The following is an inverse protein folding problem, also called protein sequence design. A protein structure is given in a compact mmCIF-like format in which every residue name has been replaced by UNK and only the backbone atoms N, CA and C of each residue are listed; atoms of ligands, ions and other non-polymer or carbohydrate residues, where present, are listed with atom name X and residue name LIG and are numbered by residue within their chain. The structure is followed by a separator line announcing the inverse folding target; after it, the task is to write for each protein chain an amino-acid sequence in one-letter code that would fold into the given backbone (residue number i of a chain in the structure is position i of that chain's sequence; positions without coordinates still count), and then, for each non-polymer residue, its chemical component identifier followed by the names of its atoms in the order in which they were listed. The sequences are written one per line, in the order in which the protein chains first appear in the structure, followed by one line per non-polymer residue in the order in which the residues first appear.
data_IF_635189165725
#
_entry.id   IF_635189165725
#
_cell.length_a   1.000
_cell.length_b   1.000
_cell.length_c   1.000
_cell.angle_alpha   90.00
_cell.angle_beta   90.00
_cell.angle_gamma   90.00
#
_symmetry.space_group_name_H-M   'P 1'
#
loop_
_entity.id
_entity.type
_entity.pdbx_description
1 polymer ?
#
# COMPACT_ATOMS: atom_id res chain seq x y z
N UNK A 1 108.78 -11.10 14.42
CA UNK A 1 108.94 -10.00 14.48
C UNK A 1 107.95 -9.40 13.38
N UNK A 2 106.83 -8.56 13.66
CA UNK A 2 106.72 -7.34 14.06
C UNK A 2 106.71 -6.27 12.67
N UNK A 3 105.39 -5.47 12.75
CA UNK A 3 105.46 -4.15 12.82
C UNK A 3 104.97 -3.77 11.74
N UNK A 4 103.86 -3.21 11.08
CA UNK A 4 103.26 -2.33 10.46
C UNK A 4 104.12 -1.79 9.79
N UNK A 5 103.72 -1.39 8.24
CA UNK A 5 103.50 0.13 7.49
C UNK A 5 102.64 0.09 6.56
N UNK A 6 101.14 0.44 7.16
CA UNK A 6 100.71 0.88 5.84
C UNK A 6 101.02 2.64 5.65
N UNK A 7 100.31 3.37 4.67
CA UNK A 7 100.85 3.46 3.49
C UNK A 7 101.50 4.46 2.15
N UNK A 8 101.52 5.16 1.31
CA UNK A 8 100.92 5.99 0.62
C UNK A 8 101.95 5.90 -0.67
N UNK A 9 101.31 6.18 -2.21
CA UNK A 9 101.67 6.44 -2.97
C UNK A 9 101.15 6.05 -4.29
N UNK A 10 100.39 6.68 -4.85
CA UNK A 10 100.36 6.53 -6.56
C UNK A 10 98.89 6.12 -7.09
N UNK A 11 98.10 7.07 -7.12
CA UNK A 11 97.72 8.36 -7.62
C UNK A 11 97.10 7.29 -9.17
N UNK A 12 95.81 8.08 -9.52
CA UNK A 12 95.01 7.81 -10.69
C UNK A 12 95.45 7.25 -11.61
N UNK A 13 94.10 6.71 -12.29
CA UNK A 13 93.90 6.24 -13.17
C UNK A 13 92.79 5.30 -12.77
N UNK A 14 91.11 5.56 -12.92
CA UNK A 14 90.21 6.72 -14.05
C UNK A 14 89.55 7.11 -12.88
N UNK A 15 89.17 7.84 -12.92
CA UNK A 15 87.82 8.57 -13.27
C UNK A 15 87.12 8.19 -14.13
N UNK A 16 86.31 7.14 -14.31
CA UNK A 16 85.67 6.48 -15.52
C UNK A 16 84.36 7.11 -15.01
N UNK A 17 83.61 8.08 -15.60
CA UNK A 17 82.75 8.98 -15.50
C UNK A 17 81.74 8.01 -15.59
N UNK A 18 81.31 7.32 -14.75
CA UNK A 18 80.00 6.27 -14.70
C UNK A 18 79.16 7.37 -14.68
N UNK A 19 78.57 7.60 -15.72
CA UNK A 19 77.28 8.31 -15.69
C UNK A 19 76.23 7.75 -14.57
N UNK A 20 75.34 8.41 -13.99
CA UNK A 20 74.51 7.93 -13.47
C UNK A 20 73.20 6.80 -13.51
N UNK A 21 73.46 6.73 -14.70
CA UNK A 21 72.64 5.80 -15.27
C UNK A 21 73.77 4.04 -14.68
N UNK A 22 74.84 4.05 -14.72
CA UNK A 22 76.00 3.29 -14.56
C UNK A 22 76.15 2.89 -12.97
N UNK A 23 75.89 3.94 -12.24
CA UNK A 23 75.65 3.85 -10.42
C UNK A 23 74.66 2.24 -10.14
N UNK A 24 75.25 1.50 -9.45
CA UNK A 24 74.96 0.55 -9.15
C UNK A 24 73.11 0.79 -8.01
N UNK A 25 72.38 0.64 -9.20
CA UNK A 25 70.85 0.84 -8.59
C UNK A 25 70.09 -0.51 -9.11
N UNK A 26 68.85 -0.30 -7.79
CA UNK A 26 68.32 -2.00 -8.13
C UNK A 26 67.73 -1.99 -9.35
N UNK A 27 67.59 -0.86 -10.26
CA UNK A 27 66.80 -1.04 -11.88
C UNK A 27 68.39 -1.40 -12.50
N UNK A 28 69.59 -1.27 -12.35
CA UNK A 28 70.67 -1.62 -13.10
C UNK A 28 71.11 -3.41 -12.56
N UNK A 29 70.57 -3.23 -11.18
CA UNK A 29 70.90 -4.70 -11.06
C UNK A 29 69.69 -6.41 -11.71
N UNK A 30 68.71 -5.25 -11.89
CA UNK A 30 67.48 -5.87 -12.89
C UNK A 30 67.69 -6.19 -14.27
N UNK A 31 68.22 -5.30 -14.81
CA UNK A 31 68.52 -5.30 -16.08
C UNK A 31 69.34 -5.92 -16.35
N UNK A 32 70.97 -6.27 -15.52
CA UNK A 32 71.88 -7.47 -15.59
C UNK A 32 71.24 -8.66 -15.42
N UNK A 33 70.00 -8.90 -14.29
CA UNK A 33 69.60 -10.54 -14.34
C UNK A 33 68.62 -10.64 -15.65
N UNK A 34 68.25 -9.86 -15.98
CA UNK A 34 67.56 -9.84 -17.42
C UNK A 34 68.67 -10.07 -18.75
N UNK A 35 69.82 -9.91 -18.07
CA UNK A 35 70.88 -9.66 -19.98
C UNK A 35 71.16 -11.34 -19.64
N UNK A 36 71.42 -11.68 -18.55
CA UNK A 36 72.15 -13.21 -17.79
C UNK A 36 71.06 -14.28 -18.49
N UNK A 37 69.61 -13.89 -18.26
CA UNK A 37 68.52 -14.99 -18.61
C UNK A 37 68.47 -15.51 -17.32
N UNK A 38 67.32 -15.63 -16.60
CA UNK A 38 67.02 -15.98 -15.14
C UNK A 38 65.94 -17.41 -15.79
N UNK A 39 66.60 -18.63 -15.83
CA UNK A 39 65.52 -19.85 -15.82
C UNK A 39 64.55 -19.90 -14.61
N UNK A 40 63.61 -19.32 -15.33
CA UNK A 40 62.06 -19.77 -14.78
C UNK A 40 61.38 -21.02 -14.47
N UNK A 41 61.22 -20.76 -13.16
CA UNK A 41 60.75 -22.21 -12.87
C UNK A 41 59.55 -23.05 -13.42
N UNK A 42 59.31 -24.03 -14.02
CA UNK A 42 58.08 -25.16 -14.59
C UNK A 42 56.58 -24.50 -13.70
N UNK A 43 55.96 -23.64 -14.64
CA UNK A 43 54.61 -23.70 -13.90
C UNK A 43 54.21 -24.39 -14.02
N UNK A 44 53.38 -25.34 -13.11
CA UNK A 44 51.81 -26.42 -13.00
C UNK A 44 50.92 -25.68 -13.85
N UNK A 45 50.71 -26.64 -14.59
CA UNK A 45 48.93 -26.06 -15.18
C UNK A 45 47.87 -27.13 -14.38
N UNK A 46 47.09 -26.52 -13.80
CA UNK A 46 45.70 -27.41 -14.17
C UNK A 46 45.39 -28.43 -15.12
N UNK A 47 44.27 -29.55 -15.10
CA UNK A 47 43.54 -30.09 -15.47
C UNK A 47 43.33 -29.36 -17.18
N UNK A 48 42.81 -28.11 -16.91
CA UNK A 48 42.62 -27.35 -17.76
C UNK A 48 43.52 -26.47 -19.12
N UNK A 49 45.14 -26.74 -18.35
CA UNK A 49 46.11 -25.97 -19.18
C UNK A 49 46.83 -24.76 -18.35
N UNK A 50 45.54 -24.39 -17.24
CA UNK A 50 45.41 -23.10 -16.66
C UNK A 50 46.49 -23.08 -15.36
N UNK A 51 47.43 -21.68 -15.44
CA UNK A 51 48.84 -21.95 -14.29
C UNK A 51 48.20 -21.67 -13.31
N UNK A 52 48.49 -22.31 -12.16
CA UNK A 52 48.54 -22.08 -10.68
C UNK A 52 49.76 -21.63 -10.28
N UNK A 53 49.45 -20.32 -10.42
CA UNK A 53 49.83 -19.28 -9.81
C UNK A 53 49.61 -18.72 -8.20
N UNK A 54 49.91 -19.31 -6.97
CA UNK A 54 49.44 -18.75 -5.84
C UNK A 54 50.01 -17.40 -5.55
N UNK A 55 49.13 -16.56 -5.33
CA UNK A 55 49.62 -15.07 -4.46
C UNK A 55 50.00 -13.85 -5.42
N UNK A 56 49.66 -14.01 -6.59
CA UNK A 56 50.22 -12.75 -7.95
C UNK A 56 48.43 -12.48 -7.74
N UNK A 57 48.25 -10.88 -7.75
CA UNK A 57 47.00 -10.00 -7.47
C UNK A 57 47.39 -10.24 -9.08
N UNK A 58 46.28 -10.17 -9.33
CA UNK A 58 45.96 -9.91 -11.25
C UNK A 58 46.71 -8.29 -11.48
N UNK A 59 47.87 -8.23 -11.78
CA UNK A 59 48.79 -6.95 -12.49
C UNK A 59 47.48 -7.41 -13.42
N UNK A 60 46.62 -6.25 -13.81
CA UNK A 60 46.13 -5.33 -15.09
C UNK A 60 47.26 -4.94 -15.80
N UNK A 61 47.42 -5.87 -17.34
CA UNK A 61 48.24 -5.39 -17.95
C UNK A 61 48.84 -4.24 -18.34
N UNK A 62 49.53 -3.76 -18.35
CA UNK A 62 49.92 -2.22 -18.50
C UNK A 62 50.23 -2.41 -19.93
N UNK A 63 49.40 -1.74 -20.91
CA UNK A 63 49.69 -1.65 -22.43
C UNK A 63 50.99 -0.57 -22.39
N UNK A 64 51.99 -1.72 -23.29
CA UNK A 64 53.27 -0.81 -24.25
C UNK A 64 52.57 0.25 -24.57
N UNK A 65 53.59 0.86 -25.45
CA UNK A 65 52.98 1.83 -26.06
C UNK A 65 52.46 1.74 -27.50
N UNK A 66 52.94 0.79 -27.91
CA UNK A 66 52.21 0.14 -29.36
C UNK A 66 50.97 -0.40 -29.34
N UNK A 67 50.71 -1.06 -28.09
CA UNK A 67 49.63 -1.05 -27.83
C UNK A 67 48.51 -0.36 -27.21
N UNK A 68 49.19 0.33 -26.74
CA UNK A 68 48.00 2.01 -26.35
C UNK A 68 47.73 3.20 -27.97
N UNK A 69 48.64 2.34 -28.95
CA UNK A 69 48.67 3.18 -30.39
C UNK A 69 46.88 2.34 -31.27
N UNK A 70 47.63 0.71 -30.95
CA UNK A 70 46.45 -0.10 -31.72
C UNK A 70 45.16 0.27 -30.80
N UNK A 71 45.33 0.50 -29.49
CA UNK A 71 44.02 0.16 -29.15
C UNK A 71 43.37 1.87 -29.42
N UNK A 72 43.84 2.86 -29.62
CA UNK A 72 43.22 4.04 -29.52
C UNK A 72 42.30 3.64 -31.38
N UNK A 73 42.89 2.95 -32.17
CA UNK A 73 42.63 2.91 -33.51
C UNK A 73 41.53 2.00 -33.34
N UNK A 74 41.59 0.53 -32.57
CA UNK A 74 40.14 -0.19 -32.19
C UNK A 74 38.91 0.80 -31.68
N UNK A 75 39.40 1.92 -31.02
CA UNK A 75 38.38 2.18 -30.27
C UNK A 75 37.03 2.93 -31.04
N UNK A 76 36.79 2.52 -32.41
CA UNK A 76 35.62 2.49 -33.49
C UNK A 76 34.92 1.71 -33.37
N UNK A 77 34.91 0.23 -33.22
CA UNK A 77 34.91 -1.37 -33.95
C UNK A 77 34.03 -2.10 -32.92
N UNK A 78 34.19 -1.75 -31.35
CA UNK A 78 34.04 -3.03 -30.36
C UNK A 78 33.58 -2.44 -29.19
N UNK A 79 32.59 -2.17 -29.38
CA UNK A 79 31.83 -1.78 -27.75
C UNK A 79 31.88 -3.56 -27.57
N UNK A 80 32.17 -3.67 -26.22
CA UNK A 80 31.93 -4.51 -25.07
C UNK A 80 31.39 -5.72 -25.01
N UNK A 81 32.31 -6.89 -25.06
CA UNK A 81 32.09 -8.03 -24.18
C UNK A 81 33.22 -8.15 -23.27
N UNK A 82 32.73 -7.82 -22.16
CA UNK A 82 34.42 -8.41 -21.22
C UNK A 82 34.48 -7.16 -19.46
N UNK A 83 33.47 -7.22 -18.90
CA UNK A 83 33.47 -7.34 -17.36
C UNK A 83 32.43 -7.41 -16.62
N UNK A 84 31.72 -7.90 -16.86
CA UNK A 84 30.77 -7.63 -16.13
C UNK A 84 30.33 -7.95 -14.15
N UNK A 85 31.63 -8.94 -14.27
CA UNK A 85 31.41 -9.30 -12.97
C UNK A 85 31.95 -7.59 -12.16
N UNK A 86 32.46 -6.41 -12.46
CA UNK A 86 32.91 -5.64 -11.37
C UNK A 86 31.82 -4.58 -11.47
N UNK A 87 30.58 -5.11 -12.36
CA UNK A 87 29.35 -4.13 -12.11
C UNK A 87 28.30 -4.45 -10.84
N UNK A 88 28.68 -5.73 -10.98
CA UNK A 88 28.36 -6.69 -9.68
C UNK A 88 28.61 -6.24 -8.03
N UNK A 89 30.06 -5.81 -7.85
CA UNK A 89 30.36 -5.43 -6.64
C UNK A 89 29.99 -4.08 -6.39
N UNK A 90 29.89 -3.37 -7.53
CA UNK A 90 29.48 -1.62 -7.29
C UNK A 90 28.30 -1.57 -7.38
N UNK A 91 26.86 -2.89 -8.02
CA UNK A 91 25.55 -3.09 -7.42
C UNK A 91 25.59 -3.48 -6.31
N UNK A 92 26.22 -4.12 -5.83
CA UNK A 92 26.24 -4.48 -4.25
C UNK A 92 26.15 -3.30 -3.60
N UNK A 93 27.37 -2.44 -3.73
CA UNK A 93 27.61 -1.51 -2.74
C UNK A 93 26.54 -0.27 -2.88
N UNK A 94 26.25 0.18 -4.32
CA UNK A 94 25.11 0.94 -4.44
C UNK A 94 23.95 0.63 -3.68
N UNK A 95 23.35 -1.06 -3.80
CA UNK A 95 21.99 -1.34 -3.04
C UNK A 95 22.62 -1.69 -1.60
N UNK A 96 23.57 -1.33 -0.82
CA UNK A 96 23.82 -1.52 0.41
C UNK A 96 23.61 -0.21 0.71
N UNK A 97 23.85 0.96 -0.17
CA UNK A 97 23.93 2.22 0.30
C UNK A 97 22.70 2.98 0.25
N UNK A 98 21.72 2.32 -0.56
CA UNK A 98 20.51 2.69 -0.78
C UNK A 98 19.50 1.84 0.53
N UNK A 99 19.89 0.78 0.61
CA UNK A 99 19.39 0.00 1.86
C UNK A 99 19.47 0.96 3.08
N UNK A 100 20.63 1.18 3.23
CA UNK A 100 20.57 2.31 4.59
C UNK A 100 20.41 3.46 4.58
N UNK A 101 20.38 4.31 2.98
CA UNK A 101 19.37 5.63 3.05
C UNK A 101 17.76 5.21 3.64
N UNK A 102 17.66 4.20 3.15
CA UNK A 102 15.87 3.48 2.77
C UNK A 102 15.73 3.21 4.77
N UNK A 103 16.53 2.70 5.51
CA UNK A 103 16.53 2.79 6.75
C UNK A 103 16.63 3.91 7.78
N UNK A 104 17.47 5.02 7.14
CA UNK A 104 17.20 6.08 7.88
C UNK A 104 16.15 6.86 7.59
N UNK A 105 15.61 6.61 6.22
CA UNK A 105 14.20 7.11 5.60
C UNK A 105 12.67 6.52 6.77
N UNK A 106 13.03 5.15 7.02
CA UNK A 106 12.41 4.79 8.03
C UNK A 106 12.62 4.82 9.61
N UNK A 107 13.33 5.47 9.80
CA UNK A 107 13.76 5.70 11.33
C UNK A 107 13.34 7.28 11.20
N UNK A 108 13.17 8.30 10.73
CA UNK A 108 12.82 9.59 10.53
C UNK A 108 11.35 9.80 10.20
N UNK A 109 10.60 8.93 9.19
CA UNK A 109 9.49 8.83 9.32
C UNK A 109 8.78 8.41 10.50
N UNK A 110 9.26 7.04 11.41
CA UNK A 110 8.44 6.87 12.61
C UNK A 110 9.10 8.02 13.77
N UNK A 111 10.04 8.69 13.54
CA UNK A 111 9.99 9.73 14.58
C UNK A 111 9.15 10.89 13.98
N UNK A 112 8.61 11.39 13.12
CA UNK A 112 8.01 12.35 12.63
C UNK A 112 6.00 11.74 12.80
N UNK A 113 6.28 10.71 12.37
CA UNK A 113 5.41 10.07 13.34
C UNK A 113 4.66 10.44 14.64
N UNK A 114 5.43 9.57 15.41
CA UNK A 114 5.78 9.95 16.87
C UNK A 114 5.39 11.69 17.30
N UNK A 115 5.83 12.14 16.88
CA UNK A 115 5.71 13.57 16.60
C UNK A 115 4.42 13.89 16.53
N UNK A 116 3.93 13.90 15.08
CA UNK A 116 2.63 14.00 14.64
C UNK A 116 1.58 13.55 15.99
N UNK A 117 1.59 12.22 16.17
CA UNK A 117 1.28 11.52 17.21
C UNK A 117 0.74 12.45 18.92
N UNK A 118 1.62 13.15 18.84
CA UNK A 118 2.01 13.85 20.09
C UNK A 118 1.35 14.94 19.83
N UNK A 119 1.50 15.82 18.57
CA UNK A 119 0.76 16.71 18.25
C UNK A 119 -0.43 16.87 18.58
N UNK A 120 -1.22 15.72 17.69
CA UNK A 120 -2.32 15.85 17.75
C UNK A 120 -3.26 15.68 19.19
N UNK A 121 -2.50 14.42 20.08
CA UNK A 121 -3.43 14.67 21.10
C UNK A 121 -2.80 15.78 22.21
N UNK A 122 -1.86 16.52 21.70
CA UNK A 122 -2.26 18.00 22.34
C UNK A 122 -3.22 18.72 22.07
N UNK A 123 -3.24 18.73 20.45
CA UNK A 123 -4.13 19.50 19.75
C UNK A 123 -6.07 18.71 20.16
N UNK A 124 -6.21 17.95 20.37
CA UNK A 124 -7.10 17.14 21.32
C UNK A 124 -6.91 17.56 22.77
N UNK A 125 -6.08 17.88 23.56
CA UNK A 125 -6.90 18.38 25.08
C UNK A 125 -6.86 19.88 24.76
N UNK A 126 -6.04 20.23 24.29
CA UNK A 126 -6.50 22.02 24.10
C UNK A 126 -7.90 22.37 23.02
N UNK A 127 -8.18 21.29 22.67
CA UNK A 127 -10.12 21.43 21.97
C UNK A 127 -11.10 21.16 22.99
N UNK A 128 -10.62 20.13 23.79
CA UNK A 128 -11.52 19.51 25.21
C UNK A 128 -11.43 20.81 26.00
N UNK A 129 -10.29 21.75 26.60
CA UNK A 129 -10.16 22.60 27.08
C UNK A 129 -10.54 23.57 26.85
N UNK A 130 -10.47 24.10 25.35
CA UNK A 130 -11.49 25.25 24.83
C UNK A 130 -12.74 24.88 25.07
N UNK A 131 -13.08 23.47 24.98
CA UNK A 131 -14.51 23.32 24.77
C UNK A 131 -15.13 23.28 26.33
N UNK A 132 -14.50 23.25 27.38
CA UNK A 132 -14.79 23.45 28.51
C UNK A 132 -14.96 24.79 29.06
N UNK A 133 -13.81 25.84 28.86
CA UNK A 133 -14.21 27.32 28.77
C UNK A 133 -14.98 27.89 28.01
N UNK A 134 -15.52 27.20 27.15
CA UNK A 134 -16.93 27.69 26.13
C UNK A 134 -17.72 27.37 26.90
N UNK A 135 -18.31 26.20 27.71
CA UNK A 135 -19.23 25.73 28.60
C UNK A 135 -18.94 26.59 30.24
N UNK A 136 -17.79 26.91 30.57
CA UNK A 136 -17.89 27.70 32.06
C UNK A 136 -18.47 29.52 31.56
N UNK A 137 -17.72 29.66 30.28
CA UNK A 137 -18.49 31.04 29.63
C UNK A 137 -20.11 31.19 29.54
N UNK A 138 -20.16 30.22 28.49
CA UNK A 138 -21.67 29.80 28.55
C UNK A 138 -22.91 29.98 29.53
N UNK A 139 -21.85 29.53 31.14
CA UNK A 139 -22.95 29.85 32.26
C UNK A 139 -22.41 30.76 32.93
N UNK A 140 -21.91 31.23 32.53
CA UNK A 140 -21.63 32.76 33.55
C UNK A 140 -22.43 33.48 32.76
N UNK A 141 -22.94 33.56 31.56
CA UNK A 141 -23.35 34.67 30.29
C UNK A 141 -24.98 34.29 30.86
N UNK A 142 -25.15 33.63 31.71
CA UNK A 142 -26.58 32.67 32.02
C UNK A 142 -27.67 33.31 32.96
N UNK A 143 -28.87 34.40 32.94
CA UNK A 143 -29.62 34.38 34.06
C UNK A 143 -30.33 33.44 34.63
N UNK A 144 -30.34 33.41 35.78
CA UNK A 144 -30.59 31.90 37.16
C UNK A 144 -31.99 31.70 36.27
N UNK A 145 -32.71 32.21 35.69
CA UNK A 145 -34.13 31.82 35.07
C UNK A 145 -34.36 31.41 33.67
N UNK A 146 -33.20 31.11 32.67
CA UNK A 146 -32.83 30.32 32.33
C UNK A 146 -32.33 29.07 32.58
N UNK A 147 -31.14 29.19 33.29
CA UNK A 147 -30.62 27.98 34.08
C UNK A 147 -32.26 26.65 34.41
N UNK A 148 -33.05 27.73 35.11
CA UNK A 148 -33.37 26.42 35.93
C UNK A 148 -34.90 26.06 34.45
N UNK A 149 -35.25 26.63 33.60
CA UNK A 149 -35.94 25.87 32.54
C UNK A 149 -35.57 24.89 32.00
N UNK A 150 -33.92 25.39 31.62
CA UNK A 150 -33.34 24.12 30.67
C UNK A 150 -33.06 22.64 31.29
N UNK A 151 -32.78 22.95 32.75
CA UNK A 151 -32.62 21.66 33.90
C UNK A 151 -34.02 20.98 34.17
N UNK A 152 -35.17 21.98 33.75
CA UNK A 152 -36.25 21.05 33.81
C UNK A 152 -37.10 20.45 32.60
N UNK A 153 -36.30 20.85 31.09
CA UNK A 153 -36.45 20.30 29.99
C UNK A 153 -35.41 18.86 30.44
N UNK A 154 -34.14 19.30 30.31
CA UNK A 154 -33.34 17.87 30.59
C UNK A 154 -34.20 16.79 31.84
N UNK A 155 -34.32 17.19 32.58
CA UNK A 155 -34.88 16.21 33.78
C UNK A 155 -36.18 15.65 32.99
N UNK A 156 -36.98 16.02 32.20
CA UNK A 156 -38.21 15.65 31.68
C UNK A 156 -37.42 14.76 30.72
N UNK A 157 -36.36 14.89 29.33
CA UNK A 157 -35.94 14.15 29.02
C UNK A 157 -35.32 12.58 29.17
N UNK A 158 -34.41 12.89 30.40
CA UNK A 158 -33.60 11.87 31.03
C UNK A 158 -34.77 10.91 31.58
N UNK A 159 -35.95 11.81 32.39
CA UNK A 159 -37.24 10.67 32.48
C UNK A 159 -37.92 10.05 31.65
N UNK A 160 -37.96 10.56 29.63
CA UNK A 160 -38.65 9.78 29.33
C UNK A 160 -37.25 8.91 28.40
N UNK A 161 -36.06 9.09 28.33
CA UNK A 161 -35.46 8.54 28.07
C UNK A 161 -35.62 7.06 28.80
N UNK A 162 -35.30 7.09 30.16
CA UNK A 162 -35.84 6.66 31.19
C UNK A 162 -36.79 5.36 31.19
N UNK A 163 -37.79 5.72 31.17
CA UNK A 163 -39.56 5.49 30.55
C UNK A 163 -39.16 4.44 29.29
N UNK A 164 -38.06 5.00 28.46
CA UNK A 164 -37.84 3.61 27.26
C UNK A 164 -37.32 2.74 27.27
N UNK A 165 -36.38 2.69 28.18
CA UNK A 165 -35.29 1.91 28.73
C UNK A 165 -36.35 0.78 29.58
N UNK A 166 -36.62 1.13 30.19
CA UNK A 166 -37.11 0.20 31.33
C UNK A 166 -38.86 -0.45 30.33
N UNK A 167 -39.51 0.08 29.64
CA UNK A 167 -39.97 -0.39 28.57
C UNK A 167 -38.69 -1.61 27.40
N UNK A 168 -38.30 -1.06 26.92
CA UNK A 168 -37.20 -2.13 26.23
C UNK A 168 -37.04 -3.33 26.94
N UNK A 169 -36.48 -2.84 28.58
CA UNK A 169 -35.81 -4.57 29.21
C UNK A 169 -37.68 -5.42 29.50
N UNK A 170 -38.41 -4.89 29.54
CA UNK A 170 -39.77 -5.42 29.92
C UNK A 170 -40.04 -6.39 28.57
N UNK A 171 -39.88 -5.90 27.20
CA UNK A 171 -40.16 -6.65 26.50
C UNK A 171 -38.58 -7.41 25.94
N UNK A 172 -38.06 -7.52 26.64
CA UNK A 172 -36.57 -8.43 26.58
C UNK A 172 -37.14 -9.23 27.43
N UNK A 173 -37.43 -8.99 28.61
CA UNK A 173 -37.47 -9.88 29.11
C UNK A 173 -38.70 -10.92 28.90
N UNK A 174 -39.72 -10.04 28.48
CA UNK A 174 -41.13 -10.96 27.73
C UNK A 174 -40.54 -11.77 26.61
N UNK A 175 -39.53 -11.75 25.90
CA UNK A 175 -39.30 -12.48 25.17
C UNK A 175 -38.17 -13.41 25.39
N UNK A 176 -37.31 -13.07 26.74
CA UNK A 176 -36.83 -14.37 27.49
C UNK A 176 -37.79 -15.55 27.56
N UNK A 177 -39.00 -15.31 28.67
CA UNK A 177 -39.69 -15.91 29.02
C UNK A 177 -40.38 -16.45 27.77
N UNK A 178 -40.90 -16.09 26.80
CA UNK A 178 -41.93 -16.83 25.24
C UNK A 178 -40.52 -17.96 24.81
N UNK A 179 -39.17 -17.38 25.06
CA UNK A 179 -38.13 -18.37 24.32
C UNK A 179 -37.62 -19.55 25.16
N UNK A 180 -37.44 -19.07 26.42
CA UNK A 180 -37.74 -20.25 27.74
C UNK A 180 -39.19 -21.60 27.23
N UNK A 181 -40.08 -21.03 27.45
CA UNK A 181 -41.30 -21.66 27.45
C UNK A 181 -41.05 -22.47 26.19
N UNK A 182 -40.80 -22.00 24.72
CA UNK A 182 -40.37 -22.59 23.34
C UNK A 182 -39.53 -23.34 23.62
N UNK A 183 -38.56 -23.91 24.13
CA UNK A 183 -37.23 -24.52 25.03
C UNK A 183 -37.79 -25.63 25.79
N UNK A 184 -38.30 -25.24 26.51
CA UNK A 184 -39.57 -26.28 27.25
C UNK A 184 -40.43 -27.25 26.21
N UNK A 185 -40.83 -26.88 25.50
CA UNK A 185 -42.06 -27.43 24.30
C UNK A 185 -41.03 -28.03 23.36
N UNK A 186 -40.07 -27.79 23.09
CA UNK A 186 -39.01 -28.34 22.16
C UNK A 186 -38.38 -29.82 23.01
N UNK A 187 -37.91 -29.73 23.97
CA UNK A 187 -37.28 -30.75 25.14
C UNK A 187 -38.42 -31.55 25.44
N UNK A 188 -40.04 -31.48 25.52
CA UNK A 188 -40.74 -32.14 25.57
C UNK A 188 -41.03 -33.29 24.11
N UNK A 189 -40.66 -32.51 23.57
CA UNK A 189 -41.39 -33.14 21.73
C UNK A 189 -40.02 -34.09 21.74
N UNK A 190 -39.08 -33.46 22.04
CA UNK A 190 -37.55 -34.79 21.77
C UNK A 190 -37.65 -35.74 22.76
N UNK A 191 -37.99 -35.58 23.40
CA UNK A 191 -38.87 -36.78 24.91
C UNK A 191 -39.13 -37.79 24.26
N UNK A 192 -40.74 -37.29 24.13
CA UNK A 192 -41.57 -38.06 23.17
C UNK A 192 -40.66 -39.07 21.99
N UNK A 193 -40.33 -38.82 21.41
CA UNK A 193 -39.48 -38.87 20.36
C UNK A 193 -38.78 -39.53 20.24
N UNK A 194 -38.24 -39.48 21.63
CA UNK A 194 -36.59 -40.74 21.67
C UNK A 194 -37.55 -41.77 22.74
N UNK A 195 -38.79 -41.89 23.36
CA UNK A 195 -39.25 -42.54 23.48
C UNK A 195 -40.50 -43.54 22.72
N UNK A 196 -40.64 -42.87 21.47
CA UNK A 196 -41.01 -43.68 19.99
C UNK A 196 -39.73 -44.36 19.64
N UNK A 197 -38.51 -43.84 19.40
CA UNK A 197 -37.34 -44.63 18.51
C UNK A 197 -37.27 -45.44 19.91
N UNK A 198 -37.58 -45.11 20.82
CA UNK A 198 -37.11 -46.24 21.52
C UNK A 198 -38.07 -47.66 21.93
N UNK A 199 -39.43 -47.69 21.84
CA UNK A 199 -40.48 -48.29 20.98
C UNK A 199 -40.25 -49.29 19.99
N UNK A 200 -39.75 -48.02 18.83
CA UNK A 200 -39.54 -48.90 17.71
C UNK A 200 -38.53 -50.28 17.72
N UNK A 201 -37.39 -49.64 18.08
CA UNK A 201 -35.69 -50.21 18.32
C UNK A 201 -36.20 -52.33 19.32
N UNK A 202 -37.39 -51.55 20.19
CA UNK A 202 -38.13 -52.86 21.08
C UNK A 202 -38.63 -53.65 19.99
N UNK A 203 -39.68 -53.20 19.40
CA UNK A 203 -40.46 -54.21 18.07
C UNK A 203 -39.81 -54.46 17.27
N UNK A 204 -38.63 -53.33 16.65
CA UNK A 204 -37.34 -54.65 15.68
C UNK A 204 -36.45 -55.45 16.17
N UNK A 205 -36.09 -55.22 17.33
CA UNK A 205 -35.50 -56.58 17.87
C UNK A 205 -36.52 -57.59 18.42
N UNK A 206 -37.40 -57.72 18.75
CA UNK A 206 -38.81 -58.60 18.96
C UNK A 206 -38.80 -59.12 17.19
N UNK A 207 -38.95 -58.62 16.23
CA UNK A 207 -39.32 -59.01 15.04
C UNK A 207 -37.44 -59.95 14.51
N UNK A 208 -36.23 -59.25 14.90
CA UNK A 208 -35.12 -60.22 14.60
C UNK A 208 -34.94 -60.95 15.75
N UNK A 209 -35.89 -61.56 16.36
CA UNK A 209 -35.27 -62.85 17.29
C UNK A 209 -36.78 -63.75 17.40
N UNK A 210 -37.52 -63.58 16.27
CA UNK A 210 -38.75 -64.40 16.08
C UNK A 210 -38.94 -65.12 14.65
N UNK A 211 -37.64 -65.11 13.47
CA UNK A 211 -37.80 -65.56 12.27
C UNK A 211 -36.42 -66.21 11.78
N UNK A 212 -36.52 -67.71 12.09
CA UNK A 212 -35.82 -68.32 11.27
C UNK A 212 -36.52 -68.41 9.39
N UNK A 213 -36.00 -68.24 8.53
CA UNK A 213 -36.50 -69.14 7.45
C UNK A 213 -36.75 -68.34 6.12
N UNK A 214 -36.38 -66.98 5.60
CA UNK A 214 -36.23 -67.47 4.08
C UNK A 214 -35.39 -66.63 3.23
N UNK A 215 -34.70 -67.58 2.13
CA UNK A 215 -33.31 -67.21 1.79
C UNK A 215 -33.94 -66.86 -0.32
N UNK A 216 -33.16 -65.69 -0.47
CA UNK A 216 -33.21 -65.17 -2.14
C UNK A 216 -33.73 -64.27 -2.37
N UNK A 217 -33.60 -63.13 -3.15
CA UNK A 217 -32.91 -63.41 -4.77
C UNK A 217 -32.29 -61.73 -5.13
N UNK A 218 -31.20 -61.73 -5.15
CA UNK A 218 -30.03 -60.71 -5.33
C UNK A 218 -31.12 -59.23 -6.54
N UNK A 219 -30.39 -58.23 -5.82
CA UNK A 219 -29.26 -57.24 -6.31
C UNK A 219 -30.01 -56.00 -7.15
N UNK A 220 -29.46 -54.96 -7.33
CA UNK A 220 -28.42 -53.66 -6.17
C UNK A 220 -28.55 -52.36 -6.63
N UNK A 221 -28.28 -51.71 -5.86
CA UNK A 221 -27.05 -50.09 -5.92
C UNK A 221 -26.78 -49.84 -4.58
N UNK A 222 -25.29 -50.10 -4.40
CA UNK A 222 -24.02 -49.14 -4.72
C UNK A 222 -24.49 -48.12 -3.63
N UNK A 223 -24.21 -47.78 -2.24
CA UNK A 223 -22.49 -47.45 -1.93
C UNK A 223 -22.87 -45.62 -1.81
N UNK A 224 -22.40 -44.81 -1.05
CA UNK A 224 -21.63 -45.06 0.11
C UNK A 224 -21.87 -43.78 1.02
N UNK A 225 -22.07 -44.11 2.75
CA UNK A 225 -20.66 -43.59 3.47
C UNK A 225 -21.04 -41.80 3.56
N UNK A 226 -21.57 -41.25 4.47
CA UNK A 226 -19.99 -40.84 5.85
C UNK A 226 -21.10 -40.78 6.79
N UNK A 227 -20.22 -41.95 7.93
CA UNK A 227 -20.70 -41.86 9.54
C UNK A 227 -19.96 -40.69 10.02
N UNK A 228 -20.63 -39.91 11.11
CA UNK A 228 -20.24 -38.88 12.09
C UNK A 228 -19.01 -39.71 13.06
N UNK A 229 -17.96 -39.41 13.68
CA UNK A 229 -18.02 -39.71 15.14
C UNK A 229 -16.82 -38.35 15.53
N UNK A 230 -17.34 -37.70 17.00
CA UNK A 230 -16.36 -37.81 17.98
C UNK A 230 -15.11 -38.03 18.04
N UNK A 231 -14.19 -37.26 19.21
CA UNK A 231 -14.53 -37.15 20.49
C UNK A 231 -13.37 -36.07 20.98
N UNK A 232 -13.98 -34.88 21.99
CA UNK A 232 -13.16 -34.47 23.11
C UNK A 232 -11.76 -34.40 22.86
N UNK A 233 -10.93 -33.32 23.74
CA UNK A 233 -11.09 -32.67 25.37
C UNK A 233 -9.66 -31.80 25.73
N UNK A 234 -10.33 -30.94 26.12
CA UNK A 234 -9.82 -29.96 27.19
C UNK A 234 -8.40 -29.11 27.08
N UNK A 235 -9.11 -28.25 26.42
CA UNK A 235 -8.61 -26.85 28.23
C UNK A 235 -6.94 -26.40 28.21
N UNK A 236 -6.23 -24.84 27.23
CA UNK A 236 -5.37 -24.41 28.34
C UNK A 236 -5.14 -23.36 27.50
N UNK A 237 -5.45 -22.08 28.43
CA UNK A 237 -5.32 -20.47 28.52
C UNK A 237 -4.05 -20.26 28.35
N UNK A 238 -3.23 -19.73 27.32
CA UNK A 238 -2.76 -18.56 27.44
C UNK A 238 -2.73 -18.09 26.59
N UNK A 239 -2.77 -15.86 26.89
CA UNK A 239 -3.15 -15.05 26.37
C UNK A 239 -1.23 -14.70 25.50
N UNK A 240 -1.44 -14.26 24.56
CA UNK A 240 -0.85 -12.89 24.14
C UNK A 240 -0.81 -12.54 22.92
N UNK A 241 -0.65 -11.04 23.50
CA UNK A 241 -0.98 -9.78 22.28
C UNK A 241 0.17 -9.63 21.05
N UNK A 242 -0.17 -9.46 19.97
CA UNK A 242 0.40 -8.61 19.16
C UNK A 242 -0.68 -7.97 17.75
N UNK A 243 -1.48 -6.89 17.66
CA UNK A 243 -0.67 -5.82 17.09
C UNK A 243 -0.84 -6.51 15.61
N UNK A 244 -2.16 -5.47 14.37
CA UNK A 244 -2.13 -5.65 13.69
C UNK A 244 -1.09 -4.93 12.30
N UNK A 245 -0.14 -5.47 11.70
CA UNK A 245 0.69 -4.65 10.99
C UNK A 245 0.03 -4.44 10.10
N UNK A 246 0.03 -2.95 9.12
CA UNK A 246 0.84 -2.53 8.38
C UNK A 246 0.78 -3.59 6.95
N UNK A 247 -0.18 -2.80 5.86
CA UNK A 247 -0.56 -3.07 4.49
C UNK A 247 0.49 -2.69 3.93
N UNK A 248 1.60 -3.51 3.44
CA UNK A 248 2.23 -3.24 2.41
C UNK A 248 1.96 -4.27 1.36
N UNK A 249 1.77 -3.11 0.30
CA UNK A 249 1.70 -3.64 -1.13
C UNK A 249 2.67 -4.63 -1.67
N UNK A 250 2.05 -5.85 -2.11
CA UNK A 250 2.93 -6.94 -2.69
C UNK A 250 2.72 -6.48 -4.20
N UNK A 251 3.93 -6.59 -4.18
CA UNK A 251 5.08 -5.83 -5.28
C UNK A 251 4.60 -7.34 -6.24
N UNK A 252 4.91 -6.98 -7.82
CA UNK A 252 4.40 -8.50 -8.86
C UNK A 252 5.76 -9.26 -8.68
N UNK A 253 4.84 -10.30 -7.68
CA UNK A 253 5.98 -11.80 -8.48
C UNK A 253 5.64 -12.43 -9.44
N UNK A 254 6.18 -11.96 -10.97
CA UNK A 254 5.77 -12.50 -11.90
C UNK A 254 6.63 -13.72 -11.88
N UNK A 255 6.15 -14.87 -11.24
CA UNK A 255 6.83 -16.42 -10.80
C UNK A 255 6.87 -16.86 -12.36
N UNK A 256 7.64 -16.26 -13.31
CA UNK A 256 8.23 -17.19 -14.53
C UNK A 256 8.95 -18.83 -13.80
N UNK A 257 8.36 -19.76 -13.67
CA UNK A 257 9.20 -20.74 -13.77
C UNK A 257 8.94 -21.19 -15.16
N UNK A 258 10.64 -21.02 -15.54
CA UNK A 258 10.91 -21.47 -16.87
C UNK A 258 11.49 -22.77 -15.73
N UNK A 259 10.63 -24.12 -15.51
CA UNK A 259 10.89 -25.13 -15.25
C UNK A 259 11.29 -25.58 -17.06
N UNK A 260 12.65 -26.23 -17.32
CA UNK A 260 13.30 -27.00 -17.89
C UNK A 260 13.01 -28.19 -18.36
N UNK A 261 12.22 -28.52 -19.34
CA UNK A 261 11.74 -29.83 -20.00
C UNK A 261 13.22 -31.07 -20.38
N UNK A 262 12.70 -31.64 -19.33
CA UNK A 262 14.21 -32.63 -20.12
C UNK A 262 13.30 -33.70 -20.43
N UNK A 263 13.81 -33.63 -22.19
CA UNK A 263 12.90 -34.34 -23.42
C UNK A 263 13.52 -36.14 -22.91
N UNK A 264 12.46 -36.83 -21.86
CA UNK A 264 13.12 -37.81 -22.10
C UNK A 264 11.84 -38.68 -23.17
N UNK A 265 12.34 -38.53 -24.22
CA UNK A 265 11.41 -39.70 -25.38
C UNK A 265 10.76 -40.87 -24.39
N UNK A 266 9.41 -41.11 -25.17
CA UNK A 266 8.86 -42.30 -25.16
C UNK A 266 8.14 -42.36 -23.99
N UNK A 267 7.06 -41.69 -24.32
CA UNK A 267 5.63 -41.77 -23.32
C UNK A 267 4.11 -41.58 -23.87
N UNK A 268 3.46 -42.89 -23.47
CA UNK A 268 1.98 -43.05 -24.22
C UNK A 268 1.20 -41.55 -24.44
N UNK A 269 0.52 -41.91 -25.80
CA UNK A 269 -0.60 -40.65 -26.52
C UNK A 269 -1.35 -39.95 -25.29
N UNK A 270 -1.25 -40.93 -24.09
CA UNK A 270 -2.72 -40.74 -23.12
C UNK A 270 -2.26 -39.76 -22.15
N UNK A 271 -0.48 -39.38 -21.92
CA UNK A 271 -0.17 -38.68 -20.81
C UNK A 271 0.25 -37.28 -21.34
N UNK A 272 0.14 -37.29 -22.77
CA UNK A 272 0.77 -35.65 -23.22
C UNK A 272 -0.52 -35.01 -23.46
N UNK A 273 -2.02 -35.84 -23.48
CA UNK A 273 -3.22 -35.34 -23.42
C UNK A 273 -3.44 -34.77 -22.21
N UNK A 274 -3.66 -35.62 -21.15
CA UNK A 274 -3.53 -35.13 -19.49
C UNK A 274 -2.80 -33.74 -19.18
N UNK A 275 -1.42 -34.15 -19.99
CA UNK A 275 -0.62 -32.79 -19.64
C UNK A 275 -1.21 -31.88 -20.37
N UNK A 276 -1.34 -31.68 -21.65
CA UNK A 276 -2.01 -30.15 -22.53
C UNK A 276 -3.48 -29.71 -21.35
N UNK A 277 -4.21 -30.99 -21.07
CA UNK A 277 -5.75 -30.63 -19.85
C UNK A 277 -5.12 -29.92 -18.71
N UNK A 278 -3.93 -30.12 -17.93
CA UNK A 278 -3.62 -29.61 -17.68
C UNK A 278 -3.23 -28.12 -17.42
N UNK A 279 -1.74 -28.22 -18.50
CA UNK A 279 -1.70 -26.60 -18.77
C UNK A 279 -2.77 -26.04 -19.24
N UNK A 280 -3.97 -26.47 -19.85
CA UNK A 280 -5.09 -25.56 -20.18
C UNK A 280 -5.86 -24.92 -19.19
N UNK A 281 -5.70 -26.05 -17.94
CA UNK A 281 -6.33 -25.35 -16.39
C UNK A 281 -5.55 -24.56 -15.71
N UNK A 282 -4.46 -24.73 -15.92
CA UNK A 282 -4.05 -23.46 -14.98
C UNK A 282 -3.62 -22.56 -15.43
N UNK A 283 -3.54 -22.05 -17.12
CA UNK A 283 -3.90 -20.79 -17.43
C UNK A 283 -5.54 -20.63 -17.28
N UNK A 284 -6.57 -20.77 -17.89
CA UNK A 284 -7.51 -20.51 -17.36
C UNK A 284 -7.50 -20.13 -15.76
N UNK A 285 -7.22 -21.16 -14.66
CA UNK A 285 -7.05 -20.47 -13.46
C UNK A 285 -6.15 -18.85 -13.49
N UNK A 286 -5.53 -18.91 -14.28
CA UNK A 286 -4.31 -17.64 -14.27
C UNK A 286 -5.25 -16.60 -14.21
N UNK A 287 -6.12 -16.54 -15.68
CA UNK A 287 -7.59 -15.74 -16.82
C UNK A 287 -8.43 -15.42 -15.41
N UNK A 288 -8.78 -16.30 -14.77
CA UNK A 288 -9.78 -15.93 -13.47
C UNK A 288 -9.21 -15.08 -12.57
N UNK A 289 -7.77 -15.69 -11.95
CA UNK A 289 -6.97 -14.70 -11.00
C UNK A 289 -7.18 -12.98 -11.48
N UNK A 290 -6.80 -13.13 -13.04
CA UNK A 290 -6.44 -11.82 -13.74
C UNK A 290 -7.80 -11.22 -14.11
N UNK A 291 -8.95 -11.72 -14.14
CA UNK A 291 -10.22 -10.97 -14.03
C UNK A 291 -10.71 -10.92 -12.76
N UNK A 292 -10.80 -11.30 -11.95
CA UNK A 292 -11.11 -11.22 -10.48
C UNK A 292 -10.11 -9.56 -9.91
N UNK A 293 -8.61 -10.23 -10.26
CA UNK A 293 -8.11 -8.53 -9.35
C UNK A 293 -8.32 -7.49 -10.70
N UNK A 294 -8.76 -7.54 -11.49
CA UNK A 294 -9.29 -6.39 -12.77
C UNK A 294 -10.46 -5.71 -11.83
N UNK A 295 -11.60 -6.62 -11.75
CA UNK A 295 -12.94 -5.97 -10.95
C UNK A 295 -12.71 -5.34 -9.47
N UNK A 296 -11.73 -5.57 -8.21
CA UNK A 296 -11.34 -5.69 -7.49
C UNK A 296 -11.11 -4.04 -7.82
N UNK A 297 -10.31 -3.81 -8.45
CA UNK A 297 -9.38 -2.35 -9.06
C UNK A 297 -10.19 -1.55 -9.48
N UNK A 298 -10.92 -1.86 -10.11
CA UNK A 298 -11.91 -1.29 -10.98
C UNK A 298 -13.37 -0.38 -10.03
N UNK A 299 -13.64 -1.81 -8.87
CA UNK A 299 -14.91 -1.57 -7.82
C UNK A 299 -14.04 -0.56 -6.60
N UNK A 300 -12.91 -0.27 -6.25
CA UNK A 300 -11.53 0.37 -5.79
C UNK A 300 -11.95 1.98 -6.51
N UNK A 301 -11.56 1.98 -7.63
CA UNK A 301 -11.47 3.12 -8.36
C UNK A 301 -12.82 3.74 -8.35
N UNK A 302 -13.90 2.80 -8.77
CA UNK A 302 -15.33 3.49 -8.56
C UNK A 302 -15.78 4.34 -7.31
N UNK A 303 -15.14 3.44 -5.45
CA UNK A 303 -15.48 3.98 -4.78
C UNK A 303 -14.68 5.24 -4.30
N UNK A 304 -13.46 5.36 -4.93
CA UNK A 304 -12.31 6.67 -4.60
C UNK A 304 -12.96 8.25 -5.60
N UNK A 305 -13.25 7.29 -6.87
CA UNK A 305 -14.39 7.87 -7.99
C UNK A 305 -15.58 9.15 -6.92
N UNK A 306 -16.41 8.37 -6.37
CA UNK A 306 -17.41 8.98 -5.48
C UNK A 306 -16.80 10.21 -4.56
N UNK A 307 -15.63 9.39 -4.21
CA UNK A 307 -15.23 10.66 -2.72
C UNK A 307 -14.70 11.88 -3.07
N UNK A 308 -13.62 11.72 -4.49
CA UNK A 308 -13.52 12.78 -4.90
C UNK A 308 -14.49 13.40 -5.37
N UNK A 309 -15.54 13.12 -6.29
CA UNK A 309 -16.60 14.19 -6.30
C UNK A 309 -17.20 14.72 -5.20
N UNK A 310 -17.30 13.85 -4.33
CA UNK A 310 -17.59 14.43 -2.84
C UNK A 310 -17.06 15.74 -2.36
N UNK A 311 -15.58 15.18 -2.61
CA UNK A 311 -14.67 16.46 -1.99
C UNK A 311 -14.96 17.35 -3.04
N UNK A 312 -15.09 17.14 -4.59
CA UNK A 312 -14.89 18.78 -5.43
C UNK A 312 -16.17 19.36 -5.16
N UNK A 313 -17.63 18.60 -4.56
CA UNK A 313 -18.94 19.24 -4.75
C UNK A 313 -18.35 20.46 -2.90
N UNK A 314 -17.93 19.57 -2.32
CA UNK A 314 -17.39 20.33 -0.93
C UNK A 314 -16.65 21.53 -1.01
N UNK A 315 -15.45 21.79 -1.72
CA UNK A 315 -14.61 22.30 -2.13
C UNK A 315 -15.69 23.75 -3.25
N UNK A 316 -16.56 23.44 -3.99
CA UNK A 316 -17.49 24.29 -4.70
C UNK A 316 -17.81 24.97 -3.65
N UNK A 317 -18.77 24.64 -2.72
CA UNK A 317 -19.66 25.06 -1.57
C UNK A 317 -18.72 26.13 -0.92
N UNK A 318 -16.90 25.36 -0.12
CA UNK A 318 -16.73 26.14 0.67
C UNK A 318 -15.91 27.62 0.19
N UNK A 319 -15.70 27.84 -1.59
CA UNK A 319 -16.11 28.70 -2.68
C UNK A 319 -16.59 29.90 -2.64
N UNK A 320 -17.74 28.72 -2.46
CA UNK A 320 -18.97 29.75 -2.91
C UNK A 320 -19.48 30.79 -1.70
N UNK A 321 -19.14 30.13 -0.36
CA UNK A 321 -19.56 30.53 1.06
C UNK A 321 -18.26 31.90 1.55
N UNK A 322 -17.20 31.23 0.52
CA UNK A 322 -15.80 32.34 0.76
C UNK A 322 -16.14 33.75 0.12
N UNK A 323 -16.81 33.75 -0.98
CA UNK A 323 -16.86 34.75 -2.22
C UNK A 323 -18.23 35.25 -1.40
N UNK A 324 -19.34 34.71 -1.10
CA UNK A 324 -20.30 35.66 0.04
C UNK A 324 -19.60 36.48 1.62
N UNK A 325 -18.48 35.42 1.83
CA UNK A 325 -18.18 36.42 2.85
C UNK A 325 -17.21 37.81 2.39
N UNK A 326 -16.59 37.54 1.64
CA UNK A 326 -15.83 38.86 0.64
C UNK A 326 -16.94 39.98 0.37
N UNK A 327 -17.51 39.19 -0.19
CA UNK A 327 -18.47 40.28 -0.73
C UNK A 327 -19.56 41.30 0.34
N UNK A 328 -19.73 40.23 1.78
CA UNK A 328 -20.26 41.08 2.81
C UNK A 328 -19.41 41.77 3.25
N UNK A 329 -17.93 41.52 3.41
CA UNK A 329 -16.95 42.51 4.13
C UNK A 329 -16.53 43.31 3.25
N UNK A 330 -16.51 42.95 1.85
CA UNK A 330 -16.92 44.61 1.07
C UNK A 330 -17.79 45.76 1.06
N UNK A 331 -19.11 44.72 1.13
CA UNK A 331 -19.97 46.03 1.88
C UNK A 331 -19.68 46.64 2.83
N UNK A 332 -19.50 46.21 3.90
CA UNK A 332 -18.64 47.15 5.03
C UNK A 332 -17.93 48.22 4.38
N UNK A 333 -16.88 47.55 4.33
CA UNK A 333 -15.76 48.48 3.93
C UNK A 333 -16.40 49.87 2.70
N UNK A 334 -16.85 49.43 2.12
CA UNK A 334 -18.04 50.96 0.94
C UNK A 334 -18.64 51.24 2.05
N UNK A 335 -19.25 50.87 3.34
CA UNK A 335 -19.50 51.98 4.31
C UNK A 335 -19.22 52.44 4.87
N UNK A 336 -18.12 52.01 5.27
CA UNK A 336 -17.13 52.67 6.15
C UNK A 336 -16.75 54.03 5.32
N UNK A 337 -15.93 53.39 3.99
CA UNK A 337 -15.27 55.06 3.20
C UNK A 337 -16.81 56.20 2.83
N UNK A 338 -18.06 55.18 2.42
CA UNK A 338 -19.13 56.07 2.76
C UNK A 338 -19.08 57.38 3.76
N UNK A 339 -19.23 56.68 5.28
CA UNK A 339 -19.63 57.57 6.25
C UNK A 339 -17.87 58.61 6.39
N UNK A 340 -17.16 58.00 6.13
CA UNK A 340 -16.08 58.90 6.39
C UNK A 340 -15.54 59.96 5.62
N UNK A 341 -16.20 59.58 4.17
CA UNK A 341 -16.70 60.78 3.21
C UNK A 341 -17.74 61.60 3.24
N UNK A 342 -18.54 60.75 4.15
CA UNK A 342 -20.27 62.06 4.37
C UNK A 342 -19.87 63.27 5.31
N UNK A 343 -18.69 62.88 6.10
CA UNK A 343 -18.19 63.82 7.30
C UNK A 343 -18.36 65.50 6.54
N UNK A 344 -18.23 65.97 5.46
CA UNK A 344 -18.21 66.99 4.45
C UNK A 344 -19.41 67.32 3.75
N UNK A 345 -20.43 66.44 3.71
CA UNK A 345 -22.11 67.04 3.57
C UNK A 345 -22.96 66.30 3.96
N UNK A 346 -23.76 66.63 4.99
CA UNK A 346 -25.41 65.67 5.03
C UNK A 346 -26.10 65.81 4.07
N UNK A 347 -26.04 64.96 3.43
CA UNK A 347 -27.52 64.26 2.98
C UNK A 347 -27.65 62.73 2.73
N UNK A 348 -28.61 62.41 3.84
CA UNK A 348 -29.21 61.06 4.22
C UNK A 348 -30.43 60.69 3.19
N UNK A 349 -29.89 59.60 1.58
CA UNK A 349 -30.79 59.49 1.07
C UNK A 349 -29.81 58.26 0.80
N UNK A 350 -30.39 57.31 1.13
CA UNK A 350 -30.25 55.68 -0.24
C UNK A 350 -30.35 54.70 0.24
N UNK A 351 -32.08 54.48 0.03
CA UNK A 351 -32.46 53.09 0.05
C UNK A 351 -31.64 52.40 -1.44
N UNK A 352 -31.60 51.51 -0.95
CA UNK A 352 -31.64 50.83 -1.82
C UNK A 352 -31.46 49.18 -1.98
N UNK A 353 -32.70 48.53 -1.98
CA UNK A 353 -32.67 46.97 -1.92
C UNK A 353 -31.86 46.20 -2.95
N UNK A 354 -31.35 45.34 -2.79
CA UNK A 354 -30.79 44.34 -3.59
C UNK A 354 -29.82 43.08 -3.38
N UNK A 355 -30.74 42.06 -2.63
CA UNK A 355 -30.59 40.52 -2.68
C UNK A 355 -29.89 40.81 -3.61
N UNK A 356 -28.68 40.61 -3.75
CA UNK A 356 -27.51 39.73 -4.99
C UNK A 356 -28.06 37.94 -4.22
N UNK A 357 -28.95 37.70 -4.89
CA UNK A 357 -28.94 36.18 -5.06
C UNK A 357 -28.48 35.86 -6.64
N UNK A 358 -27.41 35.53 -6.40
CA UNK A 358 -26.97 34.90 -7.40
C UNK A 358 -27.19 33.75 -6.85
N UNK A 359 -28.31 33.22 -7.53
CA UNK A 359 -28.47 32.36 -7.22
C UNK A 359 -28.04 31.38 -8.83
N UNK A 360 -26.92 30.95 -8.77
CA UNK A 360 -26.27 30.27 -9.63
C UNK A 360 -27.09 28.80 -9.50
N UNK A 361 -27.86 28.01 -9.62
CA UNK A 361 -28.18 26.81 -9.39
C UNK A 361 -27.41 26.40 -11.04
N UNK A 362 -26.16 25.68 -10.63
CA UNK A 362 -25.55 24.80 -12.02
C UNK A 362 -26.44 23.61 -11.18
N UNK A 363 -27.12 23.45 -12.23
CA UNK A 363 -27.86 22.28 -12.27
C UNK A 363 -26.31 21.10 -12.57
N UNK A 364 -26.04 20.51 -11.17
CA UNK A 364 -24.94 19.40 -11.57
C UNK A 364 -26.26 18.21 -11.49
N UNK A 365 -25.92 17.91 -13.13
CA UNK A 365 -27.07 16.68 -13.80
C UNK A 365 -26.23 15.57 -13.11
N UNK A 366 -26.38 14.95 -12.15
CA UNK A 366 -26.74 13.87 -11.43
C UNK A 366 -26.73 13.34 -12.48
N UNK A 367 -25.83 12.81 -13.89
CA UNK A 367 -25.87 11.56 -14.48
C UNK A 367 -25.73 10.35 -13.55
N UNK A 368 -26.75 9.54 -12.90
CA UNK A 368 -25.70 9.09 -12.49
C UNK A 368 -25.54 7.83 -13.42
N UNK A 369 -23.80 7.83 -13.34
CA UNK A 369 -23.49 6.69 -14.43
C UNK A 369 -23.95 5.35 -13.92
N UNK A 370 -24.94 4.46 -14.78
CA UNK A 370 -25.81 3.51 -14.86
C UNK A 370 -24.59 2.80 -13.95
N UNK A 371 -25.26 1.44 -13.12
CA UNK A 371 -24.53 0.68 -12.86
C UNK A 371 -25.22 -0.51 -14.02
N UNK A 372 -23.87 -0.39 -14.53
CA UNK A 372 -23.43 -1.82 -15.84
C UNK A 372 -23.39 -3.10 -15.31
N UNK A 373 -24.14 -3.20 -14.56
CA UNK A 373 -25.02 -5.16 -14.36
C UNK A 373 -24.35 -5.23 -15.67
N UNK A 374 -23.29 -5.58 -16.12
CA UNK A 374 -23.09 -6.58 -16.80
C UNK A 374 -23.14 -7.66 -16.69
N UNK A 375 -24.34 -8.25 -16.96
CA UNK A 375 -25.21 -9.25 -16.67
C UNK A 375 -24.10 -10.94 -16.92
N UNK A 376 -23.56 -11.02 -16.26
CA UNK A 376 -22.50 -12.00 -15.82
C UNK A 376 -22.67 -13.36 -16.47
N UNK A 377 -21.96 -13.31 -18.11
CA UNK A 377 -22.01 -14.33 -18.94
C UNK A 377 -21.05 -15.24 -18.46
N UNK A 378 -21.43 -16.06 -17.37
CA UNK A 378 -20.82 -17.35 -16.99
C UNK A 378 -21.29 -18.25 -17.91
N UNK A 379 -20.18 -18.53 -18.99
CA UNK A 379 -20.42 -19.49 -20.14
C UNK A 379 -20.87 -21.15 -19.53
N UNK A 380 -21.61 -22.05 -19.73
CA UNK A 380 -21.91 -22.76 -18.90
C UNK A 380 -20.73 -24.41 -18.94
N UNK A 381 -20.45 -24.79 -17.52
CA UNK A 381 -19.53 -25.74 -17.49
C UNK A 381 -19.06 -27.19 -18.78
N UNK A 382 -19.90 -26.86 -19.41
CA UNK A 382 -19.50 -27.65 -20.60
C UNK A 382 -18.69 -26.98 -21.70
N UNK A 383 -18.63 -25.66 -22.14
CA UNK A 383 -18.29 -25.19 -22.54
C UNK A 383 -16.53 -25.51 -23.43
N UNK A 384 -16.37 -25.68 -24.22
CA UNK A 384 -15.00 -26.14 -25.10
C UNK A 384 -13.77 -24.90 -24.04
N UNK A 385 -12.69 -25.38 -24.00
CA UNK A 385 -12.01 -24.61 -23.09
C UNK A 385 -11.55 -23.22 -23.87
N UNK A 386 -11.33 -23.12 -24.85
CA UNK A 386 -10.82 -22.21 -25.79
C UNK A 386 -12.24 -21.23 -25.92
N UNK A 387 -13.26 -21.62 -25.85
CA UNK A 387 -14.16 -20.35 -25.82
C UNK A 387 -14.22 -20.15 -24.35
N UNK A 388 -13.72 -20.68 -23.30
CA UNK A 388 -13.40 -20.21 -21.83
C UNK A 388 -12.22 -19.18 -21.98
N UNK A 389 -11.37 -19.23 -22.40
CA UNK A 389 -10.60 -18.71 -22.98
C UNK A 389 -10.57 -16.81 -23.37
N UNK A 390 -11.18 -17.26 -24.43
CA UNK A 390 -11.86 -16.06 -25.51
C UNK A 390 -12.71 -15.46 -24.27
N UNK A 391 -13.45 -15.45 -23.73
CA UNK A 391 -14.65 -14.94 -23.01
C UNK A 391 -13.92 -14.54 -21.60
N UNK A 392 -13.26 -15.31 -20.89
CA UNK A 392 -12.05 -14.62 -20.00
C UNK A 392 -11.38 -13.79 -20.35
N UNK A 393 -10.22 -13.39 -21.45
CA UNK A 393 -9.31 -12.73 -21.82
C UNK A 393 -10.57 -11.77 -22.32
N UNK A 394 -11.87 -11.42 -23.24
CA UNK A 394 -12.44 -10.45 -23.57
C UNK A 394 -13.04 -9.56 -22.52
N UNK A 395 -13.33 -10.17 -21.65
CA UNK A 395 -14.01 -9.61 -20.04
C UNK A 395 -12.93 -8.96 -19.19
N UNK A 396 -11.63 -10.13 -19.48
CA UNK A 396 -10.77 -9.15 -18.61
C UNK A 396 -10.27 -7.82 -19.40
N UNK A 397 -9.99 -7.76 -20.66
CA UNK A 397 -9.89 -6.69 -21.95
C UNK A 397 -10.92 -5.18 -21.04
N UNK A 398 -12.21 -5.96 -21.04
CA UNK A 398 -13.14 -4.36 -20.58
C UNK A 398 -13.13 -3.61 -19.50
N UNK A 399 -12.69 -4.82 -18.50
CA UNK A 399 -12.59 -4.82 -17.14
C UNK A 399 -11.01 -3.52 -16.79
N UNK A 400 -10.16 -4.10 -17.72
CA UNK A 400 -8.93 -3.03 -17.80
C UNK A 400 -9.10 -2.38 -18.57
N UNK A 401 -9.75 -2.09 -19.64
CA UNK A 401 -10.47 -1.07 -20.06
C UNK A 401 -10.76 0.31 -19.60
N UNK A 402 -12.18 -0.25 -18.67
CA UNK A 402 -12.86 0.56 -17.87
C UNK A 402 -11.99 1.64 -16.65
N UNK A 403 -11.43 0.21 -15.88
CA UNK A 403 -10.12 0.50 -15.06
C UNK A 403 -9.37 1.87 -15.24
N UNK A 404 -8.34 1.46 -16.58
CA UNK A 404 -7.40 2.88 -16.98
C UNK A 404 -8.54 4.14 -17.49
N UNK A 405 -9.70 3.99 -17.95
CA UNK A 405 -10.81 5.10 -17.82
C UNK A 405 -11.07 5.82 -16.53
N UNK A 406 -11.35 4.95 -15.59
CA UNK A 406 -11.82 5.83 -14.21
C UNK A 406 -10.52 6.20 -13.66
N UNK A 407 -9.71 5.64 -13.52
CA UNK A 407 -8.00 6.23 -13.28
C UNK A 407 -7.57 7.41 -13.72
N UNK A 408 -8.23 7.44 -15.14
CA UNK A 408 -7.51 8.74 -15.69
C UNK A 408 -8.67 9.77 -15.44
N UNK A 409 -9.74 9.44 -15.46
CA UNK A 409 -11.19 10.39 -14.61
C UNK A 409 -10.75 10.44 -13.33
N UNK A 410 -10.23 10.02 -12.29
CA UNK A 410 -10.13 9.97 -10.87
C UNK A 410 -9.04 11.21 -11.05
N UNK A 411 -8.01 11.11 -11.63
CA UNK A 411 -6.57 11.81 -11.95
C UNK A 411 -7.20 13.35 -12.12
N UNK A 412 -8.24 13.22 -13.24
CA UNK A 412 -8.80 14.65 -13.77
C UNK A 412 -9.71 15.68 -12.37
N UNK A 413 -10.45 14.34 -11.71
CA UNK A 413 -11.02 15.13 -10.42
C UNK A 413 -10.36 16.07 -9.33
N UNK A 414 -9.46 14.87 -8.91
CA UNK A 414 -7.97 15.19 -8.19
C UNK A 414 -7.41 16.57 -8.66
N UNK A 415 -6.93 16.52 -9.90
CA UNK A 415 -6.49 17.83 -10.52
C UNK A 415 -7.24 19.23 -10.79
N UNK A 416 -8.88 18.86 -10.83
CA UNK A 416 -9.70 19.67 -10.47
C UNK A 416 -9.96 20.35 -8.94
N UNK A 417 -10.12 19.84 -8.32
CA UNK A 417 -10.07 19.91 -6.78
C UNK A 417 -8.83 20.86 -6.42
N UNK A 418 -7.93 20.35 -6.53
CA UNK A 418 -6.65 20.95 -6.33
C UNK A 418 -6.44 22.38 -7.02
N UNK A 419 -6.74 22.77 -7.84
CA UNK A 419 -7.39 23.95 -8.48
C UNK A 419 -8.68 24.93 -7.67
N UNK A 420 -9.40 24.14 -7.19
CA UNK A 420 -10.55 24.50 -6.27
C UNK A 420 -10.02 25.17 -4.91
N UNK A 421 -9.37 24.16 -4.20
CA UNK A 421 -8.56 24.49 -3.52
C UNK A 421 -7.74 25.58 -3.25
N UNK A 422 -6.62 26.13 -4.52
CA UNK A 422 -5.67 27.41 -4.85
C UNK A 422 -6.62 28.29 -4.91
N UNK A 423 -7.84 28.52 -5.15
CA UNK A 423 -8.86 29.51 -5.90
C UNK A 423 -9.28 29.91 -4.58
N UNK A 424 -9.86 28.98 -3.83
CA UNK A 424 -10.42 29.20 -2.16
C UNK A 424 -9.25 29.87 -1.68
N UNK A 425 -7.95 29.31 -1.45
CA UNK A 425 -7.00 29.93 -0.76
C UNK A 425 -6.72 31.56 -1.21
N UNK A 426 -7.10 31.86 -2.31
CA UNK A 426 -6.68 33.24 -2.93
C UNK A 426 -8.09 33.88 -2.26
N UNK A 427 -8.96 33.47 -2.70
CA UNK A 427 -10.23 34.00 -2.03
C UNK A 427 -10.03 34.42 -0.17
N UNK A 428 -9.65 33.45 0.10
CA UNK A 428 -9.67 33.87 1.14
C UNK A 428 -8.72 34.80 1.39
N UNK A 429 -7.02 35.20 1.18
CA UNK A 429 -6.13 35.90 1.12
C UNK A 429 -7.11 37.11 1.04
N UNK A 430 -7.55 37.23 -0.21
CA UNK A 430 -8.22 38.50 0.07
C UNK A 430 -9.51 38.95 0.87
N UNK A 431 -10.19 38.18 1.33
CA UNK A 431 -11.02 38.16 2.15
C UNK A 431 -9.99 38.76 3.73
N UNK A 432 -9.16 38.08 3.81
CA UNK A 432 -8.31 38.30 4.91
C UNK A 432 -7.68 39.88 4.95
N UNK A 433 -6.90 40.04 3.66
CA UNK A 433 -6.30 41.30 3.51
C UNK A 433 -7.40 42.80 3.89
N UNK A 434 -8.36 42.63 2.99
CA UNK A 434 -9.75 43.10 3.39
C UNK A 434 -10.37 43.62 4.84
N UNK A 435 -10.41 42.68 5.45
CA UNK A 435 -10.72 42.48 7.20
C UNK A 435 -9.32 43.30 7.78
N UNK A 436 -7.81 42.78 7.51
CA UNK A 436 -6.83 43.67 7.79
C UNK A 436 -6.86 45.17 8.15
N UNK A 437 -6.96 45.18 6.67
CA UNK A 437 -7.84 47.17 6.05
C UNK A 437 -8.90 47.44 6.63
N UNK A 438 -9.39 46.53 7.10
CA UNK A 438 -11.00 47.51 7.51
C UNK A 438 -10.55 47.73 8.97
N UNK A 439 -9.88 46.60 9.86
CA UNK A 439 -9.35 46.61 11.13
C UNK A 439 -8.51 47.72 11.11
N UNK A 440 -7.77 47.98 10.62
CA UNK A 440 -6.38 49.06 10.91
C UNK A 440 -7.40 50.35 10.18
N UNK A 441 -8.20 50.69 9.79
CA UNK A 441 -8.55 51.75 9.25
C UNK A 441 -9.64 51.98 10.87
N UNK A 442 -10.63 50.98 11.03
CA UNK A 442 -11.30 51.33 12.50
C UNK A 442 -9.98 51.54 13.82
N UNK A 443 -9.32 50.83 13.90
CA UNK A 443 -8.05 50.95 14.82
C UNK A 443 -7.42 52.40 14.34
N UNK A 444 -7.50 53.34 13.76
CA UNK A 444 -7.30 54.73 13.61
C UNK A 444 -8.28 55.56 14.02
N UNK A 445 -9.29 55.40 13.67
CA UNK A 445 -10.86 55.91 14.15
C UNK A 445 -11.11 55.88 15.79
N UNK A 446 -9.92 54.97 16.20
CA UNK A 446 -10.55 54.83 17.91
C UNK A 446 -9.14 55.82 18.56
#
# INVERSE_FOLDING_TARGET
MAVAFSPLGEKELEACFMYESEKPNVHNQLLKQIQYGVQLKRVQCNDRSRPLLDGLRKFRRQLTIEEQIQKAAETEEAVVEGDELDDIDRVRDDLQSTKQMLALELRNKEAVERENKRLLAKILNLEVEIEKEKNTKKQEDRTPQVLKKEFEEETKKLQSELQESQHAVEEIENKYHDTVGQLDMTKNDLEEALRKNQQLERKLASIAKGGEGHILTKQPSAKKIVQSKDDKTIGANKINSTNPEEEEESEYEEVTETETETESSEEDETDQAALQERRTARELKLLVTKLKSFKEKETMARKERHVLREQLKKQQQALRDEKKNYKKLQKEVDKMAKLMKDDDENDSESDEEGESEEDETESDSESEESEQEESEGELPPDTPSDKKKQNLTERSKMHENCLAALKKGNYLLKANIDKLKDDLFKQREMSLTLQEDLNSVLAELG
#
